data_IF_599768502189
#
_entry.id   IF_599768502189
#
_cell.length_a   1.000
_cell.length_b   1.000
_cell.length_c   1.000
_cell.angle_alpha   90.00
_cell.angle_beta   90.00
_cell.angle_gamma   90.00
#
_symmetry.space_group_name_H-M   'P 1'
#
loop_
_entity.id
_entity.type
_entity.pdbx_description
1 polymer ?
#
# COMPACT_ATOMS: atom_id res chain seq x y z
N UNK A 1 -4.96 11.19 -10.01
CA UNK A 1 -3.39 12.98 -10.02
C UNK A 1 -3.65 13.04 -8.58
N UNK A 2 -4.70 13.31 -8.04
CA UNK A 2 -5.10 13.47 -6.64
C UNK A 2 -4.38 13.33 -6.12
N UNK A 3 -3.55 11.87 -5.43
CA UNK A 3 -3.37 11.26 -4.72
C UNK A 3 -1.51 11.98 -4.66
N UNK A 4 -1.11 12.06 -5.88
CA UNK A 4 0.50 12.86 -6.08
C UNK A 4 0.19 13.83 -5.29
N UNK A 5 -0.52 15.47 -5.31
CA UNK A 5 -0.95 16.28 -5.17
C UNK A 5 -0.94 16.50 -3.49
N UNK A 6 -1.81 15.60 -3.23
CA UNK A 6 -2.03 15.65 -1.41
C UNK A 6 -1.02 14.79 -1.22
N UNK A 7 0.18 13.79 -1.52
CA UNK A 7 0.87 13.61 -0.57
C UNK A 7 2.34 14.54 -1.12
N UNK A 8 2.41 15.26 -1.26
CA UNK A 8 3.57 16.52 -1.70
C UNK A 8 3.86 17.49 -0.21
N UNK A 9 3.30 17.08 0.82
CA UNK A 9 4.08 17.73 2.49
C UNK A 9 4.59 16.35 2.93
N UNK A 10 4.58 15.48 2.73
CA UNK A 10 5.04 14.06 3.04
C UNK A 10 6.05 12.86 2.44
N UNK A 11 5.85 12.91 1.07
CA UNK A 11 6.66 12.70 0.32
C UNK A 11 7.24 13.47 -0.44
N UNK A 12 8.86 12.82 -0.68
CA UNK A 12 10.10 13.62 -0.87
C UNK A 12 10.00 13.75 -2.87
N UNK A 13 9.53 12.05 -2.93
CA UNK A 13 9.97 11.78 -4.30
C UNK A 13 9.17 10.74 -4.93
N UNK A 14 9.04 10.37 -6.29
CA UNK A 14 7.75 9.60 -6.69
C UNK A 14 8.91 8.11 -7.95
N UNK A 15 8.52 7.27 -7.23
CA UNK A 15 9.01 6.19 -7.72
C UNK A 15 7.10 5.40 -8.59
N UNK A 16 7.36 5.25 -9.95
CA UNK A 16 6.46 5.14 -10.74
C UNK A 16 6.58 3.94 -11.97
N UNK A 17 5.98 3.24 -11.53
CA UNK A 17 5.94 2.09 -12.89
C UNK A 17 5.79 2.57 -14.51
N UNK A 18 6.80 2.45 -15.27
CA UNK A 18 7.12 2.77 -16.28
C UNK A 18 6.86 2.07 -17.64
N UNK A 19 7.52 0.74 -17.01
CA UNK A 19 7.64 -0.34 -17.51
C UNK A 19 7.87 -1.41 -17.23
N UNK A 20 6.92 -2.46 -17.42
CA UNK A 20 6.62 -3.70 -17.08
C UNK A 20 7.21 -5.08 -18.32
N UNK A 21 7.83 -5.82 -18.03
CA UNK A 21 8.38 -7.14 -18.84
C UNK A 21 7.49 -8.51 -18.01
N UNK A 22 6.69 -8.79 -18.74
CA UNK A 22 5.92 -9.97 -18.33
C UNK A 22 6.61 -11.65 -18.47
N UNK A 23 6.08 -12.19 -18.04
CA UNK A 23 7.33 -13.72 -18.02
C UNK A 23 6.78 -14.34 -18.99
N UNK A 24 6.51 -14.19 -20.49
CA UNK A 24 6.98 -14.08 -21.89
C UNK A 24 8.15 -12.82 -22.52
N UNK A 25 8.81 -12.16 -21.34
CA UNK A 25 9.56 -11.24 -22.37
C UNK A 25 8.61 -9.94 -22.60
N UNK A 26 7.08 -9.77 -22.64
CA UNK A 26 6.75 -8.84 -23.36
C UNK A 26 7.00 -7.39 -22.56
N UNK A 27 7.09 -6.04 -23.04
CA UNK A 27 7.39 -4.81 -22.67
C UNK A 27 5.96 -4.31 -22.79
N UNK A 28 5.64 -3.90 -21.20
CA UNK A 28 4.06 -3.54 -21.34
C UNK A 28 4.37 -2.12 -20.93
N UNK A 29 4.01 -0.68 -21.49
CA UNK A 29 3.99 0.63 -20.62
C UNK A 29 3.14 1.08 -20.39
N UNK A 30 2.82 1.20 -18.68
CA UNK A 30 1.50 1.43 -18.27
C UNK A 30 1.35 2.78 -18.76
N UNK A 31 0.03 3.50 -19.00
CA UNK A 31 -0.53 4.71 -18.87
C UNK A 31 -0.08 6.15 -17.87
N UNK A 32 1.29 6.17 -17.97
CA UNK A 32 1.88 7.13 -16.40
C UNK A 32 1.74 8.77 -17.32
N UNK A 33 0.62 9.22 -16.63
CA UNK A 33 0.33 10.78 -16.53
C UNK A 33 1.64 11.78 -16.73
N UNK A 34 2.48 11.48 -17.60
CA UNK A 34 3.71 12.76 -17.80
C UNK A 34 3.63 14.02 -17.53
N UNK A 35 2.43 14.43 -18.29
CA UNK A 35 2.17 15.85 -17.92
C UNK A 35 2.07 16.36 -16.34
N UNK A 36 1.33 15.44 -15.99
CA UNK A 36 1.08 15.51 -14.54
C UNK A 36 2.60 15.63 -13.27
N UNK A 37 3.39 14.34 -13.70
CA UNK A 37 4.32 14.22 -13.26
C UNK A 37 5.39 15.52 -13.43
N UNK A 38 5.48 16.25 -15.18
CA UNK A 38 6.17 17.15 -15.42
C UNK A 38 6.17 18.10 -14.49
N UNK A 39 4.59 18.60 -14.42
CA UNK A 39 3.83 19.82 -13.58
C UNK A 39 4.37 19.29 -11.93
N UNK A 40 4.63 18.10 -11.26
CA UNK A 40 5.06 18.15 -9.91
C UNK A 40 6.17 18.88 -9.41
N UNK A 41 7.38 18.28 -10.69
CA UNK A 41 8.33 18.89 -10.69
C UNK A 41 9.14 17.92 -9.52
N UNK A 42 8.42 17.18 -8.26
CA UNK A 42 9.59 16.05 -7.41
C UNK A 42 10.55 15.50 -8.50
N UNK A 43 11.80 15.15 -7.96
CA UNK A 43 12.45 13.95 -8.53
C UNK A 43 11.44 12.41 -8.40
N UNK A 44 11.34 12.18 -9.86
CA UNK A 44 11.09 10.72 -10.35
C UNK A 44 11.75 9.73 -10.38
N UNK A 45 11.71 8.79 -10.10
CA UNK A 45 12.18 7.34 -10.18
C UNK A 45 11.43 6.65 -10.87
N UNK A 46 11.94 6.39 -12.32
CA UNK A 46 11.30 5.04 -13.30
C UNK A 46 11.51 4.13 -13.24
N UNK A 47 10.04 3.35 -12.68
CA UNK A 47 10.13 1.94 -12.00
C UNK A 47 10.38 0.97 -13.38
N UNK A 48 11.42 -0.18 -13.46
CA UNK A 48 11.04 -1.10 -14.88
C UNK A 48 11.07 -2.24 -13.73
N UNK A 49 9.62 -2.72 -13.37
CA UNK A 49 9.78 -4.08 -13.32
C UNK A 49 9.74 -5.30 -14.31
N UNK A 50 10.64 -6.58 -14.17
CA UNK A 50 10.96 -7.56 -14.53
C UNK A 50 10.18 -8.90 -13.92
N UNK A 51 9.50 -9.26 -14.48
CA UNK A 51 8.78 -10.84 -14.06
C UNK A 51 10.28 -11.25 -13.14
N UNK A 52 10.18 -11.89 -12.10
CA UNK A 52 11.31 -13.05 -11.31
C UNK A 52 11.70 -14.17 -12.32
N UNK A 53 11.07 -14.89 -13.36
CA UNK A 53 11.25 -15.75 -14.47
C UNK A 53 11.91 -15.45 -15.66
N UNK A 54 12.22 -14.54 -15.85
CA UNK A 54 12.80 -13.31 -16.87
C UNK A 54 14.40 -13.97 -16.41
N UNK A 55 14.97 -14.79 -17.41
CA UNK A 55 16.24 -14.37 -17.80
C UNK A 55 17.08 -13.29 -18.00
N UNK A 56 17.67 -13.00 -17.61
CA UNK A 56 18.61 -11.73 -18.50
C UNK A 56 19.92 -11.54 -19.16
N UNK A 57 19.85 -12.85 -19.03
CA UNK A 57 21.66 -13.48 -19.86
C UNK A 57 21.07 -12.87 -21.75
N UNK A 58 22.23 -11.94 -21.88
CA UNK A 58 22.63 -11.24 -23.24
C UNK A 58 21.22 -10.41 -23.71
N UNK A 59 20.32 -9.67 -22.88
CA UNK A 59 19.62 -8.58 -23.17
C UNK A 59 20.32 -7.48 -23.35
N UNK A 60 20.63 -7.20 -24.54
CA UNK A 60 20.97 -5.97 -24.88
C UNK A 60 19.85 -4.74 -25.30
N UNK A 61 18.71 -5.63 -25.95
CA UNK A 61 17.72 -5.01 -26.50
C UNK A 61 16.93 -4.15 -25.03
N UNK A 62 16.35 -4.93 -24.15
CA UNK A 62 16.29 -4.60 -23.50
C UNK A 62 17.10 -3.34 -22.52
N UNK A 63 18.22 -3.42 -22.37
CA UNK A 63 19.20 -2.36 -21.93
C UNK A 63 18.68 -0.55 -22.87
N UNK A 64 18.86 -1.46 -23.59
CA UNK A 64 18.13 0.02 -24.83
C UNK A 64 16.69 0.60 -24.68
N UNK A 65 16.41 -0.36 -24.61
CA UNK A 65 14.60 -0.53 -23.87
C UNK A 65 14.31 0.59 -23.30
N UNK A 66 15.38 0.72 -21.73
CA UNK A 66 15.15 0.90 -20.59
C UNK A 66 15.94 2.93 -20.61
N UNK A 67 16.94 2.49 -21.65
CA UNK A 67 17.54 4.10 -21.67
C UNK A 67 17.27 5.07 -22.39
N UNK A 68 16.03 4.35 -23.61
CA UNK A 68 15.03 4.94 -24.16
C UNK A 68 13.72 5.04 -23.59
N UNK A 69 13.51 4.62 -22.46
CA UNK A 69 12.16 5.01 -21.48
C UNK A 69 12.68 6.34 -21.07
N UNK A 70 14.04 5.97 -20.35
CA UNK A 70 14.30 7.29 -19.81
C UNK A 70 14.54 8.69 -20.02
N UNK A 71 15.17 8.56 -21.25
CA UNK A 71 14.92 9.97 -22.77
C UNK A 71 14.03 10.23 -22.53
N UNK A 72 12.95 9.16 -22.97
CA UNK A 72 11.43 9.90 -23.30
C UNK A 72 10.71 10.35 -22.36
N UNK A 73 10.82 10.12 -20.93
CA UNK A 73 10.49 10.87 -20.02
C UNK A 73 11.49 12.29 -19.86
N UNK A 74 12.30 12.04 -19.87
CA UNK A 74 13.27 13.43 -19.35
C UNK A 74 12.37 14.58 -21.10
N UNK A 75 12.27 14.06 -21.88
CA UNK A 75 12.23 14.80 -23.10
C UNK A 75 10.52 15.41 -23.39
N UNK A 76 9.00 14.49 -22.33
CA UNK A 76 8.72 14.91 -21.84
C UNK A 76 8.51 15.73 -20.29
N UNK A 77 9.38 16.27 -19.92
CA UNK A 77 9.69 17.62 -19.04
C UNK A 77 9.57 16.82 -17.62
N UNK A 78 9.81 15.41 -17.72
CA UNK A 78 9.28 14.43 -16.31
C UNK A 78 11.20 14.76 -15.32
N UNK A 79 11.10 15.38 -14.54
CA UNK A 79 12.48 15.45 -13.28
C UNK A 79 12.45 13.88 -13.28
N UNK A 80 13.20 13.41 -13.97
CA UNK A 80 14.07 11.70 -14.25
C UNK A 80 14.82 11.77 -13.17
N UNK A 81 15.36 11.34 -11.86
CA UNK A 81 16.55 11.11 -11.06
C UNK A 81 16.88 9.79 -11.10
N UNK A 82 16.47 8.89 -11.58
CA UNK A 82 17.14 7.68 -11.55
C UNK A 82 16.14 7.01 -12.22
N UNK A 83 16.43 5.56 -12.27
CA UNK A 83 16.13 4.28 -12.78
C UNK A 83 15.80 3.46 -11.48
N UNK A 84 15.08 3.06 -11.19
CA UNK A 84 14.97 1.45 -10.19
C UNK A 84 14.68 0.37 -11.35
N UNK A 85 15.10 -0.67 -10.89
CA UNK A 85 14.74 -2.52 -11.46
C UNK A 85 13.96 -2.72 -10.66
N UNK A 86 12.80 -3.39 -10.72
CA UNK A 86 12.48 -4.32 -9.95
C UNK A 86 11.78 -5.65 -10.21
N UNK A 87 12.88 -6.46 -9.49
CA UNK A 87 13.14 -7.81 -10.68
C UNK A 87 13.66 -9.03 -8.78
N UNK A 88 12.18 -9.22 -8.79
CA UNK A 88 12.16 -10.26 -7.86
C UNK A 88 13.75 -11.65 -8.47
N UNK A 89 14.65 -11.03 -8.66
CA UNK A 89 15.45 -12.71 -8.93
C UNK A 89 16.00 -13.68 -7.82
N UNK A 90 15.11 -14.77 -8.94
CA UNK A 90 15.86 -15.74 -8.11
C UNK A 90 17.36 -15.46 -7.36
N UNK A 91 17.92 -16.45 -6.18
CA UNK A 91 18.96 -15.96 -5.34
C UNK A 91 20.02 -17.02 -6.78
N UNK A 92 19.58 -18.09 -6.83
CA UNK A 92 20.87 -18.49 -7.93
C UNK A 92 21.05 -17.69 -9.14
N UNK A 93 20.24 -16.95 -9.63
CA UNK A 93 20.78 -15.76 -10.96
C UNK A 93 21.13 -14.31 -10.30
N UNK A 94 21.55 -14.50 -9.38
CA UNK A 94 22.29 -13.06 -9.00
C UNK A 94 23.75 -12.57 -9.96
N UNK A 95 24.04 -13.38 -10.25
CA UNK A 95 25.77 -13.33 -10.91
C UNK A 95 24.92 -12.53 -12.57
N UNK A 96 24.17 -13.62 -12.74
CA UNK A 96 23.53 -12.92 -14.34
C UNK A 96 23.03 -11.39 -14.22
N UNK A 97 22.18 -11.30 -12.99
CA UNK A 97 21.91 -10.17 -12.63
C UNK A 97 22.78 -8.97 -12.76
N UNK A 98 23.60 -9.34 -11.91
CA UNK A 98 24.92 -8.71 -11.97
C UNK A 98 25.45 -7.81 -12.73
N UNK A 99 25.62 -8.80 -13.91
CA UNK A 99 26.23 -8.60 -15.83
C UNK A 99 25.43 -7.99 -16.19
N UNK A 100 23.86 -7.88 -15.76
CA UNK A 100 23.13 -6.97 -16.78
C UNK A 100 23.03 -5.81 -16.00
N UNK A 101 22.87 -5.40 -14.48
CA UNK A 101 23.26 -4.34 -14.03
C UNK A 101 24.07 -3.29 -14.38
N UNK A 102 25.60 -4.02 -14.91
CA UNK A 102 26.56 -3.78 -15.09
C UNK A 102 26.48 -2.82 -16.40
N UNK A 103 25.90 -3.33 -17.84
CA UNK A 103 25.46 -3.26 -18.59
C UNK A 103 24.47 -2.29 -18.58
N UNK A 104 23.61 -2.45 -18.33
CA UNK A 104 22.74 -0.90 -18.11
C UNK A 104 23.25 0.51 -17.46
N UNK A 105 23.91 0.18 -16.57
CA UNK A 105 24.77 1.16 -16.39
C UNK A 105 25.67 1.93 -17.14
N UNK A 106 26.39 1.36 -17.68
CA UNK A 106 27.38 1.17 -19.00
C UNK A 106 26.85 2.04 -19.21
N UNK A 107 25.53 2.10 -19.98
CA UNK A 107 24.62 2.70 -21.31
C UNK A 107 23.54 4.00 -20.87
N UNK A 108 24.26 4.27 -19.53
CA UNK A 108 23.14 4.71 -19.00
C UNK A 108 24.31 6.41 -19.05
N UNK A 109 23.91 8.06 -19.17
CA UNK A 109 24.51 8.57 -18.59
C UNK A 109 24.77 8.88 -17.49
N UNK A 110 26.09 9.36 -17.06
CA UNK A 110 26.63 9.41 -15.39
C UNK A 110 25.48 9.89 -14.61
N UNK A 111 24.92 10.88 -15.00
CA UNK A 111 24.13 11.79 -14.21
C UNK A 111 22.86 10.61 -13.39
N UNK A 112 22.57 9.83 -14.25
CA UNK A 112 21.17 8.90 -13.96
C UNK A 112 21.49 7.81 -12.66
N UNK A 113 21.02 8.48 -11.70
CA UNK A 113 21.05 6.93 -10.69
C UNK A 113 20.37 5.82 -11.24
N UNK A 114 21.12 4.46 -10.94
CA UNK A 114 20.58 3.17 -10.86
C UNK A 114 19.92 3.03 -8.94
N UNK A 115 18.77 2.56 -9.34
CA UNK A 115 18.45 1.66 -7.76
C UNK A 115 18.17 0.20 -8.21
N UNK A 116 17.75 -0.78 -7.28
CA UNK A 116 16.88 -1.92 -7.79
C UNK A 116 16.30 -2.39 -6.40
N UNK A 117 14.85 -3.02 -6.20
CA UNK A 117 14.14 -3.59 -5.44
C UNK A 117 15.39 -4.53 -5.00
N UNK A 118 15.69 -5.24 -3.88
CA UNK A 118 16.14 -6.30 -3.27
C UNK A 118 15.47 -7.36 -2.16
N UNK A 119 15.58 -8.04 -2.40
CA UNK A 119 14.52 -9.46 -1.48
C UNK A 119 15.80 -9.72 -0.19
N UNK A 120 15.16 -9.78 0.98
CA UNK A 120 15.82 -10.32 2.08
C UNK A 120 16.47 -12.15 2.19
N UNK A 121 15.89 -12.79 0.88
CA UNK A 121 16.23 -14.19 0.79
C UNK A 121 18.10 -13.92 0.10
N UNK A 122 17.92 -12.77 -0.33
CA UNK A 122 19.99 -12.29 -1.23
C UNK A 122 21.02 -12.49 0.08
N UNK A 123 20.59 -12.54 1.14
CA UNK A 123 21.14 -11.72 2.16
C UNK A 123 22.52 -12.74 2.51
N UNK A 124 22.15 -14.41 2.11
CA UNK A 124 23.25 -15.09 2.29
C UNK A 124 24.02 -15.42 0.91
N UNK A 125 24.00 -15.05 0.01
CA UNK A 125 24.24 -15.30 -1.62
C UNK A 125 25.45 -14.66 -2.25
N UNK A 126 26.70 -15.49 -2.35
CA UNK A 126 27.91 -15.02 -2.52
C UNK A 126 28.07 -14.00 -3.79
N UNK A 127 26.97 -13.73 -4.41
CA UNK A 127 27.38 -12.94 -5.91
C UNK A 127 26.60 -11.69 -5.30
N UNK A 128 25.69 -11.46 -3.87
CA UNK A 128 25.08 -10.35 -3.15
C UNK A 128 26.20 -9.28 -3.14
N UNK A 129 27.28 -8.71 -3.40
CA UNK A 129 27.97 -7.92 -3.15
C UNK A 129 28.40 -7.33 -4.45
N UNK A 130 28.76 -8.02 -5.73
CA UNK A 130 28.46 -7.78 -6.96
C UNK A 130 27.19 -7.16 -7.35
N UNK A 131 26.42 -7.59 -7.18
CA UNK A 131 24.49 -6.78 -7.38
C UNK A 131 24.92 -5.66 -6.94
N UNK A 132 25.07 -5.45 -5.37
CA UNK A 132 25.30 -3.94 -4.54
C UNK A 132 26.04 -3.21 -5.28
N UNK A 133 27.34 -3.59 -5.65
CA UNK A 133 28.11 -2.42 -6.51
C UNK A 133 27.78 -2.22 -7.56
N UNK A 134 27.39 -2.82 -8.57
CA UNK A 134 26.82 -2.30 -9.66
C UNK A 134 26.06 -1.69 -9.38
N UNK A 135 25.25 -0.52 -8.54
CA UNK A 135 24.07 0.36 -8.72
C UNK A 135 24.48 1.04 -7.56
N UNK A 136 23.96 2.29 -7.52
CA UNK A 136 24.24 3.29 -6.47
C UNK A 136 23.36 3.46 -5.29
N UNK A 137 22.12 2.44 -5.19
CA UNK A 137 21.01 2.52 -3.97
C UNK A 137 20.76 0.92 -4.32
N UNK A 138 20.19 0.27 -2.89
CA UNK A 138 19.23 -0.66 -2.96
C UNK A 138 17.76 -0.23 -1.59
N UNK A 139 17.08 -1.35 -2.63
CA UNK A 139 14.96 -0.58 -2.01
C UNK A 139 14.97 -1.97 -1.31
N UNK A 140 15.31 -2.02 0.06
CA UNK A 140 15.49 -3.77 0.86
C UNK A 140 13.81 -3.69 0.92
N UNK A 141 12.92 -5.04 0.23
CA UNK A 141 11.47 -5.37 0.47
C UNK A 141 11.42 -6.21 1.55
N UNK A 142 10.98 -5.12 2.96
CA UNK A 142 10.62 -6.40 4.06
C UNK A 142 9.26 -6.67 4.40
N UNK A 143 8.43 -6.33 3.36
CA UNK A 143 6.99 -7.22 2.87
C UNK A 143 6.51 -8.21 2.04
N UNK A 144 8.21 -8.95 1.56
CA UNK A 144 8.26 -10.11 0.98
C UNK A 144 7.89 -11.32 1.97
N UNK A 145 6.99 -11.37 1.86
CA UNK A 145 6.17 -12.68 3.31
C UNK A 145 6.96 -13.90 2.44
N UNK A 146 7.58 -14.67 3.50
CA UNK A 146 7.43 -16.37 3.17
C UNK A 146 6.48 -16.76 2.62
N UNK A 147 5.20 -16.97 3.72
CA UNK A 147 4.12 -17.41 3.87
C UNK A 147 3.27 -16.23 4.26
N UNK A 148 1.83 -15.80 3.38
CA UNK A 148 0.86 -14.95 3.59
C UNK A 148 0.24 -15.44 4.51
N UNK A 149 0.13 -16.66 4.74
CA UNK A 149 -0.81 -17.16 6.11
C UNK A 149 -0.90 -16.64 7.54
N UNK A 150 0.95 -16.14 7.59
CA UNK A 150 1.39 -15.71 8.57
C UNK A 150 1.21 -14.29 8.71
N UNK A 151 0.97 -13.68 7.98
CA UNK A 151 0.39 -11.93 7.93
C UNK A 151 0.99 -11.69 6.65
N UNK A 152 1.09 -10.52 6.60
CA UNK A 152 2.01 -9.68 5.86
C UNK A 152 3.06 -8.76 5.83
N UNK A 153 3.42 -8.75 7.29
CA UNK A 153 4.05 -7.83 7.45
C UNK A 153 4.82 -8.63 9.43
N UNK A 154 5.70 -8.58 9.30
CA UNK A 154 6.43 -8.87 10.99
C UNK A 154 7.82 -8.09 11.53
N UNK A 155 7.27 -7.16 12.18
CA UNK A 155 8.15 -6.29 13.06
C UNK A 155 9.35 -6.54 13.23
N UNK A 156 9.99 -7.69 13.62
CA UNK A 156 10.62 -8.00 14.21
C UNK A 156 11.58 -8.60 12.91
N UNK A 157 10.89 -9.47 12.33
CA UNK A 157 11.83 -10.01 11.07
C UNK A 157 12.22 -8.86 10.41
N UNK A 158 11.22 -7.93 10.06
CA UNK A 158 12.01 -6.67 9.10
C UNK A 158 12.66 -5.88 9.82
N UNK A 159 12.97 -5.62 11.29
CA UNK A 159 14.27 -5.04 11.76
C UNK A 159 15.28 -6.40 11.56
N UNK A 160 15.64 -7.26 11.90
CA UNK A 160 16.41 -8.29 11.86
C UNK A 160 17.21 -8.42 9.75
N UNK A 161 16.24 -8.08 9.32
CA UNK A 161 16.59 -7.87 7.53
C UNK A 161 17.38 -6.65 7.57
N UNK A 162 16.69 -5.81 8.22
CA UNK A 162 17.30 -4.12 7.53
C UNK A 162 18.82 -4.26 8.52
N UNK A 163 18.74 -4.52 9.66
CA UNK A 163 20.14 -4.82 10.36
C UNK A 163 21.22 -5.79 9.59
N UNK A 164 20.41 -6.71 8.95
CA UNK A 164 21.76 -7.91 8.06
C UNK A 164 21.48 -7.42 6.81
N UNK A 165 20.87 -6.13 6.21
CA UNK A 165 21.05 -6.07 4.84
C UNK A 165 22.30 -4.69 5.50
N UNK A 166 22.42 -3.85 6.20
CA UNK A 166 23.01 -2.92 6.60
C UNK A 166 24.50 -3.41 6.50
N UNK A 167 24.69 -4.70 7.16
CA UNK A 167 26.05 -4.89 7.26
C UNK A 167 26.49 -5.21 5.67
N UNK A 168 25.91 -5.91 4.59
CA UNK A 168 25.82 -6.31 3.40
C UNK A 168 26.69 -4.49 2.70
N UNK A 169 25.69 -4.39 2.78
CA UNK A 169 25.30 -2.64 2.17
C UNK A 169 26.23 -2.10 3.29
N UNK A 170 27.66 -1.82 3.73
CA UNK A 170 27.97 -1.33 4.43
C UNK A 170 28.35 -0.06 3.50
N UNK A 171 29.13 -0.17 2.07
CA UNK A 171 29.28 0.82 1.25
C UNK A 171 28.63 1.54 0.15
N UNK A 172 27.25 0.78 0.58
CA UNK A 172 26.53 2.39 -0.26
C UNK A 172 25.03 2.27 0.83
N UNK A 173 24.57 3.47 -0.02
CA UNK A 173 23.41 3.54 0.65
C UNK A 173 22.05 2.59 0.27
N UNK A 174 20.89 2.29 1.24
CA UNK A 174 20.21 1.41 1.17
C UNK A 174 18.79 2.17 1.63
N UNK A 175 17.38 1.93 0.84
CA UNK A 175 16.22 2.29 1.82
C UNK A 175 15.27 0.80 1.85
N UNK A 176 14.38 1.17 2.59
CA UNK A 176 13.23 0.21 3.12
C UNK A 176 12.11 0.42 2.27
N UNK A 177 11.45 -0.74 1.57
CA UNK A 177 10.12 -0.56 0.96
C UNK A 177 9.19 -1.13 2.30
N UNK A 178 8.78 -0.14 3.22
CA UNK A 178 7.48 -0.78 3.99
C UNK A 178 5.97 -0.68 3.36
N UNK A 179 5.15 -1.15 3.75
CA UNK A 179 4.00 -2.07 3.17
C UNK A 179 3.04 -0.62 3.73
N UNK A 180 2.48 -0.05 2.99
CA UNK A 180 0.43 0.39 3.50
C UNK A 180 -0.38 0.05 2.44
N UNK A 181 -0.47 -1.34 2.51
CA UNK A 181 -1.56 -2.12 1.89
C UNK A 181 -1.90 -2.97 2.57
N UNK A 182 -2.87 -3.89 2.93
CA UNK A 182 -3.32 -5.34 2.64
C UNK A 182 -3.84 -6.25 1.28
N UNK A 183 -3.59 -7.24 1.78
CA UNK A 183 -4.32 -8.38 0.42
C UNK A 183 -5.43 -9.45 1.18
N UNK A 184 -5.93 -9.92 0.31
CA UNK A 184 -6.98 -10.56 0.76
C UNK A 184 -6.49 -12.22 0.07
N UNK A 185 -6.28 -13.28 1.07
CA UNK A 185 -5.91 -14.86 0.97
C UNK A 185 -7.64 -15.36 0.33
N UNK A 186 -7.12 -16.07 -0.78
CA UNK A 186 -8.29 -17.13 -1.39
C UNK A 186 -8.00 -18.35 -0.92
N UNK A 187 -8.72 -18.77 0.18
CA UNK A 187 -8.45 -20.17 0.68
C UNK A 187 -9.49 -21.65 -0.14
N UNK A 188 -8.99 -22.62 -0.15
CA UNK A 188 -9.82 -23.53 -0.53
C UNK A 188 -10.55 -24.20 0.99
N UNK A 189 -10.78 -25.27 0.66
CA UNK A 189 -12.05 -25.90 1.80
C UNK A 189 -10.94 -26.37 2.84
N UNK A 190 -9.99 -26.22 2.64
CA UNK A 190 -9.31 -27.17 3.67
C UNK A 190 -8.25 -25.66 4.44
N UNK A 191 -8.35 -24.80 3.86
CA UNK A 191 -8.12 -23.85 4.40
C UNK A 191 -6.55 -23.35 3.57
N UNK A 192 -6.01 -23.62 2.95
CA UNK A 192 -5.30 -24.11 2.42
C UNK A 192 -5.20 -22.55 0.92
N UNK A 193 -3.93 -21.58 0.96
CA UNK A 193 -3.96 -20.78 0.00
C UNK A 193 -3.99 -21.41 -1.68
N UNK A 194 -5.05 -20.83 -1.88
CA UNK A 194 -5.03 -20.81 -3.68
C UNK A 194 -4.53 -19.77 -4.15
N UNK A 195 -4.62 -18.34 -3.59
CA UNK A 195 -3.99 -17.10 -4.31
C UNK A 195 -4.49 -15.77 -3.34
N UNK A 196 -2.89 -14.82 -3.25
CA UNK A 196 -3.12 -13.76 -3.49
C UNK A 196 -3.78 -12.44 -3.59
N UNK A 197 -4.86 -11.94 -3.55
CA UNK A 197 -5.47 -10.62 -4.23
C UNK A 197 -5.27 -9.47 -3.52
N UNK A 198 -4.38 -8.89 -4.30
CA UNK A 198 -4.08 -7.93 -3.93
C UNK A 198 -4.76 -6.50 -4.48
N UNK A 199 -4.94 -5.29 -4.50
CA UNK A 199 -6.43 -4.44 -5.30
C UNK A 199 -7.45 -5.15 -6.01
N UNK A 200 -6.38 -5.70 -7.37
CA UNK A 200 -7.58 -6.23 -8.40
C UNK A 200 -8.12 -7.74 -7.79
N UNK A 201 -9.65 -7.66 -7.96
CA UNK A 201 -10.91 -9.04 -7.82
C UNK A 201 -9.87 -10.20 -8.64
N UNK A 202 -9.13 -11.61 -8.34
CA UNK A 202 -9.36 -12.58 -8.98
C UNK A 202 -10.46 -13.12 -9.07
N UNK A 203 -10.48 -13.83 -10.34
CA UNK A 203 -11.55 -14.50 -11.01
C UNK A 203 -11.21 -16.45 -10.08
N UNK A 204 -10.44 -16.18 -9.65
CA UNK A 204 -10.56 -17.97 -9.14
C UNK A 204 -11.65 -17.93 -7.95
N UNK A 205 -12.50 -18.71 -8.27
CA UNK A 205 -13.55 -19.30 -7.07
C UNK A 205 -12.33 -20.13 -6.30
N UNK A 206 -13.10 -19.39 -4.67
CA UNK A 206 -12.50 -19.78 -3.24
C UNK A 206 -13.80 -19.95 -2.60
N UNK A 207 -13.36 -21.14 -1.85
CA UNK A 207 -14.18 -21.44 -0.77
C UNK A 207 -14.51 -20.43 0.41
N UNK A 208 -13.06 -19.67 0.53
CA UNK A 208 -13.56 -18.52 1.69
C UNK A 208 -12.56 -17.57 0.67
N UNK A 209 -12.50 -15.88 1.20
CA UNK A 209 -11.79 -15.32 1.29
C UNK A 209 -11.39 -14.56 2.49
N UNK A 210 -9.94 -14.19 2.80
CA UNK A 210 -9.67 -13.70 4.27
C UNK A 210 -8.59 -12.27 4.16
N UNK A 211 -9.55 -11.21 4.50
CA UNK A 211 -8.95 -10.12 4.07
C UNK A 211 -7.46 -10.17 5.48
N UNK A 212 -6.43 -10.34 4.83
CA UNK A 212 -4.76 -9.60 5.50
C UNK A 212 -4.54 -8.16 5.56
N UNK A 213 -4.91 -7.03 6.63
CA UNK A 213 -4.13 -5.66 6.65
C UNK A 213 -2.60 -6.17 7.00
N UNK A 214 -2.11 -5.18 6.85
CA UNK A 214 -0.80 -4.89 7.64
C UNK A 214 -1.24 -3.69 8.73
N UNK A 215 -1.41 -4.22 9.91
CA UNK A 215 -1.55 -3.12 10.73
C UNK A 215 -1.06 -1.98 10.77
N UNK A 216 -1.23 -0.65 10.49
CA UNK A 216 -0.16 0.45 10.54
C UNK A 216 0.50 0.80 12.24
N UNK A 217 -0.07 0.60 12.84
CA UNK A 217 0.74 0.62 14.41
C UNK A 217 1.94 -0.37 14.45
N UNK A 218 2.03 -1.31 13.63
CA UNK A 218 3.56 -2.26 13.51
C UNK A 218 4.63 -1.60 12.17
N UNK A 219 3.53 -1.25 11.77
CA UNK A 219 5.01 -0.51 10.87
C UNK A 219 5.25 1.01 11.10
N UNK A 220 4.66 1.87 11.88
CA UNK A 220 4.85 3.19 12.49
C UNK A 220 5.43 2.65 13.95
N UNK A 221 5.84 1.64 14.54
CA UNK A 221 6.36 1.07 15.74
C UNK A 221 7.85 1.11 15.11
N UNK A 222 7.98 0.22 13.76
CA UNK A 222 9.28 0.05 12.97
C UNK A 222 9.94 1.26 12.73
N UNK A 223 9.12 2.30 11.98
CA UNK A 223 9.65 3.51 11.86
C UNK A 223 10.25 4.48 13.16
N UNK A 224 9.44 4.35 13.80
CA UNK A 224 10.02 4.52 15.29
C UNK A 224 11.32 4.42 15.76
N UNK A 225 11.74 3.06 15.43
CA UNK A 225 12.47 2.01 15.66
C UNK A 225 13.80 2.19 14.81
N UNK A 226 13.56 2.90 13.81
CA UNK A 226 14.64 3.06 12.69
C UNK A 226 15.34 4.72 12.70
N UNK A 227 14.30 5.61 13.41
CA UNK A 227 14.69 6.72 13.76
C UNK A 227 15.51 6.60 14.69
N UNK A 228 14.75 6.24 15.90
CA UNK A 228 16.20 5.85 16.97
C UNK A 228 17.25 5.46 16.82
N UNK A 229 17.23 3.92 16.66
CA UNK A 229 18.51 3.19 15.74
C UNK A 229 18.37 2.90 14.38
N UNK A 230 19.29 3.98 13.93
CA UNK A 230 19.24 4.23 12.53
C UNK A 230 20.44 3.28 12.19
N UNK A 231 20.47 2.83 11.13
CA UNK A 231 21.79 1.46 10.15
C UNK A 231 22.11 3.20 9.98
N UNK A 232 23.72 3.30 9.73
CA UNK A 232 24.60 4.23 8.98
C UNK A 232 24.00 4.54 7.63
N UNK A 233 23.64 3.48 6.59
CA UNK A 233 23.58 3.16 5.15
C UNK A 233 22.25 3.74 4.90
N UNK A 234 21.06 3.43 5.99
CA UNK A 234 20.19 3.49 5.76
C UNK A 234 19.97 5.09 5.16
N UNK A 235 19.05 5.07 3.99
CA UNK A 235 18.89 6.62 3.28
C UNK A 235 17.67 7.30 3.54
N UNK A 236 16.70 6.02 3.57
CA UNK A 236 15.18 6.67 4.23
C UNK A 236 14.33 4.81 3.75
N UNK A 237 13.17 5.73 3.55
CA UNK A 237 12.11 4.31 3.62
C UNK A 237 11.24 4.55 2.09
N UNK A 238 10.90 3.55 1.66
CA UNK A 238 10.09 4.00 0.21
C UNK A 238 8.14 3.27 0.76
N UNK A 239 7.04 3.91 0.86
CA UNK A 239 5.98 3.06 1.23
C UNK A 239 5.27 2.48 -0.81
N UNK A 240 5.59 1.56 -0.08
CA UNK A 240 4.52 0.70 -1.22
C UNK A 240 3.37 0.32 -0.97
N UNK A 241 2.28 1.07 -1.10
CA UNK A 241 2.33 2.21 -2.39
C UNK A 241 1.43 3.13 -1.91
N UNK A 242 1.32 4.77 -2.41
CA UNK A 242 0.90 5.70 -2.75
C UNK A 242 -0.80 5.43 -2.56
N UNK A 243 -1.30 6.14 -1.98
CA UNK A 243 -2.62 5.16 -1.83
C UNK A 243 -3.33 6.18 -3.28
N UNK A 244 -4.41 5.40 -3.82
CA UNK A 244 -5.14 5.83 -4.41
C UNK A 244 -6.50 6.04 -3.87
N UNK A 245 -7.39 7.08 -4.72
CA UNK A 245 -8.89 6.73 -4.31
C UNK A 245 -9.82 5.64 -5.22
N UNK A 246 -10.22 5.31 -3.69
CA UNK A 246 -11.06 3.84 -4.85
C UNK A 246 -10.59 2.72 -4.55
N UNK A 247 -9.13 2.48 -3.72
CA UNK A 247 -8.37 1.44 -3.47
C UNK A 247 -9.25 1.07 -2.24
N UNK A 248 -9.21 -0.74 -2.34
CA UNK A 248 -9.80 -1.11 -1.15
C UNK A 248 -9.42 -1.29 -0.30
N UNK A 249 -7.95 -1.94 -0.40
CA UNK A 249 -7.03 -2.60 0.73
C UNK A 249 -5.83 -1.52 0.80
N UNK A 250 -5.31 -0.98 0.11
CA UNK A 250 -4.33 -0.03 0.88
C UNK A 250 -5.01 0.98 1.33
N UNK A 251 -4.07 1.53 2.16
CA UNK A 251 -4.14 2.53 3.64
C UNK A 251 -4.85 3.93 3.19
N UNK A 252 -5.12 4.32 4.20
CA UNK A 252 -6.08 5.76 3.68
C UNK A 252 -4.81 6.80 3.63
N UNK A 253 -5.29 8.29 2.83
CA UNK A 253 -4.28 8.89 3.00
C UNK A 253 -3.65 9.28 4.37
N UNK A 254 -4.90 9.73 5.13
CA UNK A 254 -4.91 9.99 6.49
C UNK A 254 -3.89 9.15 7.20
N UNK A 255 -3.97 7.40 7.01
CA UNK A 255 -3.07 6.87 8.12
C UNK A 255 -1.67 6.58 7.76
N UNK A 256 -1.62 6.97 6.03
CA UNK A 256 0.10 7.32 5.43
C UNK A 256 0.49 7.86 6.10
N UNK A 257 -0.08 9.75 5.77
CA UNK A 257 0.18 10.58 6.83
C UNK A 257 0.58 10.21 8.35
N UNK A 258 0.07 9.69 9.63
CA UNK A 258 -0.29 9.67 10.38
C UNK A 258 1.25 8.70 10.83
N UNK A 259 1.26 7.61 10.25
CA UNK A 259 2.63 6.87 9.72
C UNK A 259 3.93 7.52 10.32
N UNK A 260 4.00 8.39 8.97
CA UNK A 260 5.09 9.07 8.79
C UNK A 260 5.69 10.13 9.38
N UNK A 261 4.52 11.04 10.08
CA UNK A 261 4.61 11.98 10.55
C UNK A 261 4.79 11.61 12.11
N UNK A 262 4.61 10.13 12.50
CA UNK A 262 5.05 9.90 13.68
C UNK A 262 3.08 9.83 14.72
N UNK A 263 2.30 10.61 14.24
CA UNK A 263 1.12 11.18 14.56
C UNK A 263 0.21 10.02 15.55
N UNK A 264 -0.13 10.17 15.95
CA UNK A 264 -1.58 9.29 16.85
C UNK A 264 -2.46 7.97 15.84
N UNK A 265 -2.48 7.20 15.79
CA UNK A 265 -2.93 6.04 15.02
C UNK A 265 -4.52 5.68 15.92
N UNK A 266 -5.08 5.73 15.53
CA UNK A 266 -6.92 6.04 16.22
C UNK A 266 -7.82 5.73 15.29
N UNK A 267 -8.20 5.23 15.50
CA UNK A 267 -10.42 5.11 15.06
C UNK A 267 -10.52 6.35 15.89
N UNK A 268 -11.64 7.00 15.25
CA UNK A 268 -12.59 7.93 15.97
C UNK A 268 -13.94 7.82 15.15
N UNK A 269 -14.80 6.98 15.55
CA UNK A 269 -16.42 6.38 15.00
C UNK A 269 -17.32 7.65 15.61
N UNK A 270 -18.00 7.90 14.92
CA UNK A 270 -19.30 8.63 15.74
C UNK A 270 -20.65 8.16 14.70
N UNK A 271 -21.81 8.40 15.65
CA UNK A 271 -22.50 7.83 15.16
C UNK A 271 -23.99 9.67 14.96
N UNK A 272 -24.67 9.65 14.18
CA UNK A 272 -25.56 10.89 14.15
C UNK A 272 -26.37 10.73 13.42
N UNK A 273 -28.02 11.10 13.91
CA UNK A 273 -28.84 11.49 12.80
C UNK A 273 -28.87 12.27 11.88
N UNK A 274 -28.85 12.27 10.55
CA UNK A 274 -28.85 13.65 9.85
C UNK A 274 -30.15 13.83 8.92
N UNK A 275 -30.92 14.67 9.19
CA UNK A 275 -32.39 14.86 8.33
C UNK A 275 -32.24 15.14 7.11
N UNK A 276 -32.87 14.29 6.82
CA UNK A 276 -32.99 13.90 5.46
C UNK A 276 -34.54 13.59 4.68
N UNK A 277 -35.12 14.89 4.06
CA UNK A 277 -36.39 14.52 3.40
C UNK A 277 -37.89 14.35 3.91
N UNK A 278 -37.91 14.58 5.77
CA UNK A 278 -38.58 14.58 6.57
C UNK A 278 -38.52 12.90 7.38
N UNK A 279 -37.78 12.10 7.04
CA UNK A 279 -36.79 11.35 8.17
C UNK A 279 -35.22 11.76 8.74
N UNK A 280 -34.59 10.84 9.09
CA UNK A 280 -33.06 10.97 9.97
C UNK A 280 -32.50 9.63 8.49
N UNK A 281 -31.60 10.50 8.35
CA UNK A 281 -29.80 8.93 7.80
C UNK A 281 -29.33 8.96 9.09
N UNK A 282 -28.96 7.15 9.52
CA UNK A 282 -28.36 7.23 10.43
C UNK A 282 -26.60 7.33 9.58
N UNK A 283 -26.22 7.88 10.15
CA UNK A 283 -24.77 8.48 9.10
C UNK A 283 -24.04 7.90 10.37
N UNK A 284 -22.72 6.70 10.01
CA UNK A 284 -21.55 6.67 10.68
C UNK A 284 -20.34 7.60 9.70
N UNK A 285 -19.65 7.91 10.89
CA UNK A 285 -18.16 8.95 10.19
C UNK A 285 -17.60 8.50 10.95
N UNK A 286 -16.25 7.97 10.31
CA UNK A 286 -14.39 7.84 10.77
C UNK A 286 -13.75 9.34 10.65
N UNK A 287 -13.74 10.16 11.27
CA UNK A 287 -13.02 10.95 11.23
C UNK A 287 -11.40 10.94 11.71
N UNK A 288 -11.13 9.26 12.07
CA UNK A 288 -9.43 8.94 12.88
C UNK A 288 -8.45 8.45 11.58
N UNK A 289 -7.92 8.26 11.93
CA UNK A 289 -6.29 8.10 10.95
C UNK A 289 -6.53 6.56 10.55
N UNK A 290 -6.96 5.63 11.68
CA UNK A 290 -7.38 4.12 11.76
C UNK A 290 -8.45 4.08 10.84
N UNK A 291 -8.60 2.84 10.38
CA UNK A 291 -10.15 2.26 9.98
C UNK A 291 -10.78 1.44 11.40
N UNK A 292 -12.53 1.60 11.12
CA UNK A 292 -12.87 1.19 12.48
C UNK A 292 -14.15 0.17 12.22
N UNK A 293 -13.90 -1.02 13.36
CA UNK A 293 -14.93 -1.98 13.11
C UNK A 293 -16.30 -1.06 13.56
N UNK A 294 -17.61 -1.05 12.75
CA UNK A 294 -18.89 -0.28 12.82
C UNK A 294 -19.42 -1.45 13.91
N UNK A 295 -20.16 -0.74 15.09
CA UNK A 295 -20.49 -1.05 16.26
C UNK A 295 -21.52 -1.97 15.90
N UNK A 296 -21.90 -3.45 17.00
CA UNK A 296 -22.51 -4.25 17.33
C UNK A 296 -24.01 -4.17 16.49
N UNK A 297 -24.29 -2.73 17.98
CA UNK A 297 -25.67 -2.55 17.77
C UNK A 297 -25.24 -0.67 18.19
N UNK A 298 -26.73 -0.29 17.09
CA UNK A 298 -27.43 1.35 17.78
C UNK A 298 -28.28 1.56 18.45
N UNK A 299 -28.63 2.11 19.45
CA UNK A 299 -30.06 2.17 20.12
C UNK A 299 -30.12 3.31 19.79
N UNK A 300 -31.77 3.48 19.21
CA UNK A 300 -32.33 4.14 19.10
C UNK A 300 -33.31 4.85 20.19
N UNK A 301 -33.59 5.76 21.33
CA UNK A 301 -34.29 5.79 22.25
C UNK A 301 -36.09 7.07 21.44
N UNK A 302 -36.30 6.23 20.55
CA UNK A 302 -37.58 6.87 20.19
C UNK A 302 -38.60 5.76 19.50
N UNK A 303 -39.91 6.33 19.47
CA UNK A 303 -40.63 5.11 18.53
C UNK A 303 -40.44 5.77 17.38
N UNK A 304 -40.00 4.77 16.30
CA UNK A 304 -39.55 5.25 14.91
C UNK A 304 -40.25 3.79 14.24
N UNK A 305 -40.19 4.15 13.14
CA UNK A 305 -40.20 3.04 11.24
C UNK A 305 -38.87 3.73 11.04
N UNK A 306 -37.62 2.47 10.35
CA UNK A 306 -36.71 1.98 9.64
C UNK A 306 -36.97 1.08 9.03
N UNK A 307 -35.52 1.67 8.38
CA UNK A 307 -34.73 0.53 7.47
C UNK A 307 -32.98 0.11 7.80
N UNK A 308 -32.82 -0.91 7.98
CA UNK A 308 -31.35 -1.10 8.29
C UNK A 308 -30.47 -1.30 6.78
N UNK A 309 -29.26 -0.48 6.32
CA UNK A 309 -28.97 -0.58 5.19
C UNK A 309 -27.34 -1.32 5.49
N UNK A 310 -26.41 -1.41 4.22
CA UNK A 310 -25.28 -1.78 4.39
C UNK A 310 -24.12 -2.32 5.70
N UNK A 311 -24.98 -3.45 5.98
CA UNK A 311 -24.82 -4.33 7.04
C UNK A 311 -25.64 -4.65 8.54
N UNK A 312 -26.23 -3.63 8.18
CA UNK A 312 -27.29 -3.77 9.04
C UNK A 312 -29.00 -3.92 9.31
N UNK A 313 -29.42 -4.47 10.42
CA UNK A 313 -31.02 -4.85 9.89
C UNK A 313 -31.55 -4.02 11.32
N UNK A 314 -33.03 -3.63 10.75
CA UNK A 314 -33.58 -2.70 11.86
C UNK A 314 -34.57 -3.58 12.47
N UNK A 315 -34.63 -3.30 13.74
CA UNK A 315 -35.38 -4.07 14.51
C UNK A 315 -36.18 -3.03 15.98
N UNK A 316 -37.84 -3.29 15.57
CA UNK A 316 -38.53 -2.38 15.78
C UNK A 316 -38.77 -2.34 17.03
N UNK A 317 -39.16 -1.99 18.41
CA UNK A 317 -39.66 -1.49 19.62
C UNK A 317 -40.62 -0.87 19.81
N UNK A 318 -41.28 -0.86 20.97
CA UNK A 318 -42.36 0.16 21.53
C UNK A 318 -41.99 1.21 22.08
N UNK A 319 -40.69 1.40 22.66
CA UNK A 319 -40.13 2.65 22.96
C UNK A 319 -38.77 3.27 22.51
N UNK A 320 -38.16 1.95 22.07
CA UNK A 320 -37.03 2.07 21.74
C UNK A 320 -36.84 1.06 20.81
N UNK A 321 -35.44 0.94 19.48
CA UNK A 321 -35.74 0.73 18.77
C UNK A 321 -33.88 -0.04 18.18
N UNK A 322 -33.49 -0.76 17.36
CA UNK A 322 -32.21 -1.06 17.65
C UNK A 322 -32.01 -1.05 15.87
N UNK A 323 -30.45 -1.21 15.37
CA UNK A 323 -29.72 -1.25 14.35
C UNK A 323 -28.80 -2.29 14.79
N UNK A 324 -29.28 -3.14 14.21
CA UNK A 324 -27.73 -4.60 14.76
C UNK A 324 -27.62 -5.00 13.29
N UNK A 325 -25.82 -4.95 13.62
CA UNK A 325 -25.20 -5.46 13.08
C UNK A 325 -25.44 -6.98 12.46
N UNK A 326 -25.93 -7.28 10.94
CA UNK A 326 -25.83 -8.74 10.26
C UNK A 326 -24.64 -9.23 10.26
N UNK A 327 -23.70 -8.14 9.35
CA UNK A 327 -22.18 -8.60 8.43
C UNK A 327 -21.26 -7.86 9.27
N UNK A 328 -19.97 -8.13 9.19
CA UNK A 328 -18.94 -7.78 9.28
C UNK A 328 -18.75 -6.44 8.56
N UNK A 329 -18.71 -5.20 9.26
CA UNK A 329 -18.39 -4.09 8.23
C UNK A 329 -17.24 -3.14 9.02
N UNK A 330 -16.42 -2.61 8.50
CA UNK A 330 -15.42 -1.81 8.81
C UNK A 330 -15.67 -0.26 8.27
N UNK A 331 -15.55 0.88 8.67
CA UNK A 331 -15.74 1.85 7.92
C UNK A 331 -14.40 2.62 8.21
N UNK A 332 -14.21 2.91 6.64
CA UNK A 332 -12.09 3.29 6.62
C UNK A 332 -11.75 4.49 7.31
N UNK A 333 -10.88 4.82 7.25
CA UNK A 333 -10.13 6.46 7.84
C UNK A 333 -11.02 7.63 7.15
N UNK A 334 -11.55 8.78 7.64
CA UNK A 334 -12.41 9.76 6.78
C UNK A 334 -13.06 9.36 5.71
N UNK A 335 -13.90 8.06 6.40
CA UNK A 335 -15.24 7.67 5.35
C UNK A 335 -16.70 8.13 6.39
N UNK A 336 -17.26 8.16 5.19
CA UNK A 336 -18.52 8.33 6.02
C UNK A 336 -19.58 7.38 5.25
N UNK A 337 -20.56 6.47 6.14
CA UNK A 337 -21.54 5.99 5.48
C UNK A 337 -22.93 5.98 6.07
N UNK A 338 -23.99 5.94 5.23
CA UNK A 338 -25.16 5.71 6.00
C UNK A 338 -25.81 4.06 6.07
N UNK A 339 -26.19 3.85 7.54
CA UNK A 339 -26.32 2.55 8.06
C UNK A 339 -28.12 2.46 7.65
N UNK A 340 -28.54 3.32 7.30
CA UNK A 340 -30.06 3.14 7.80
C UNK A 340 -30.49 4.59 7.55
N UNK A 341 -31.89 4.28 7.83
CA UNK A 341 -33.00 5.06 7.84
C UNK A 341 -34.16 5.72 8.89
N UNK A 342 -34.57 6.60 9.04
CA UNK A 342 -35.59 6.58 10.64
C UNK A 342 -36.88 7.40 10.22
N UNK A 343 -37.95 7.20 10.29
CA UNK A 343 -38.80 8.35 10.47
C UNK A 343 -39.76 7.91 11.39
N UNK A 344 -39.52 9.46 12.22
CA UNK A 344 -39.58 9.38 13.81
C UNK A 344 -41.11 10.46 14.34
N UNK A 345 -41.72 10.51 15.30
CA UNK A 345 -43.21 11.47 15.35
C UNK A 345 -42.28 12.83 15.16
N UNK A 346 -40.79 13.23 15.75
CA UNK A 346 -40.69 14.41 15.82
C UNK A 346 -39.82 14.26 14.74
N UNK A 347 -39.05 15.75 13.77
CA UNK A 347 -38.39 16.19 12.69
C UNK A 347 -37.09 16.68 13.85
N UNK A 348 -37.09 17.01 14.73
CA UNK A 348 -35.90 17.76 15.31
C UNK A 348 -34.78 16.44 15.71
N UNK A 349 -33.63 16.54 15.67
CA UNK A 349 -32.44 15.37 16.01
C UNK A 349 -31.82 15.64 17.33
N UNK A 350 -32.93 16.78 18.21
CA UNK A 350 -32.51 17.02 19.55
C UNK A 350 -33.01 15.69 20.33
N UNK A 351 -34.53 15.97 19.64
CA UNK A 351 -35.34 14.63 20.47
C UNK A 351 -35.54 13.15 20.42
N UNK A 352 -34.47 12.81 19.26
CA UNK A 352 -33.94 11.34 19.17
C UNK A 352 -32.71 10.80 19.01
N UNK A 353 -32.73 10.39 20.44
CA UNK A 353 -31.02 9.73 20.90
C UNK A 353 -30.71 8.87 20.64
N UNK A 354 -29.80 8.55 19.81
CA UNK A 354 -28.59 7.39 18.99
C UNK A 354 -27.49 7.02 20.24
N UNK A 355 -27.47 6.13 20.54
CA UNK A 355 -26.44 5.62 21.58
C UNK A 355 -25.90 4.60 20.71
N UNK A 356 -24.32 4.09 20.68
CA UNK A 356 -24.08 2.77 20.40
C UNK A 356 -23.83 1.93 21.71
N UNK A 357 -23.49 0.74 21.56
CA UNK A 357 -24.19 -0.45 22.53
C UNK A 357 -23.07 -1.16 22.28
#
# INVERSE_FOLDING_TARGET
>A
MRSIADSRDVVAGLRVLALQRDAHGRGIEPQADLAALAADARPVVAVVRIDGRIDLHDDAADVARVVELARRWRDAGVAVAGIEIDHDCATARLDAYAGWLARLRAALPAATRVSITALPAWRAAPALARVIGAVDETVLQVHAVADPSRGLFDRTQARGWIDAWAKRSADKPFRVALPAYGAALRLDADGGVLAVESEQPLATAAAEVREIAVDPRDVASLVRELEVRRPATLAGIVWFRLPRDGDRRAWRMSTLRAVIAGAPLAANLRIALRPSGGAFDVVATNDGTLDAELPPALRVAAACTGDGIAGYRYEPGARVQFFRRDTHATLRAGGERVLGWLRCGSTEAGDVGIEVQ
#
